data_IF_868304024703
#
_entry.id   IF_868304024703
#
_cell.length_a   1.000
_cell.length_b   1.000
_cell.length_c   1.000
_cell.angle_alpha   90.00
_cell.angle_beta   90.00
_cell.angle_gamma   90.00
#
_symmetry.space_group_name_H-M   'P 1'
#
loop_
_entity.id
_entity.type
_entity.pdbx_description
1 polymer ?
#
# COMPACT_ATOMS: atom_id res chain seq x y z
N UNK A 1 1.96 12.74 -9.56
CA UNK A 1 2.43 11.92 -8.28
C UNK A 1 1.57 10.96 -8.90
N UNK A 2 2.51 9.60 -9.60
CA UNK A 2 1.50 8.79 -9.29
C UNK A 2 1.34 7.68 -7.82
N UNK A 3 0.70 6.65 -8.24
CA UNK A 3 -0.05 5.75 -6.93
C UNK A 3 1.25 5.22 -6.57
N UNK A 4 2.27 4.68 -7.20
CA UNK A 4 3.81 4.05 -6.39
C UNK A 4 3.86 5.00 -5.41
N UNK A 5 4.51 6.56 -6.14
CA UNK A 5 4.99 7.61 -5.28
C UNK A 5 4.34 7.71 -3.88
N UNK A 6 3.06 8.02 -3.89
CA UNK A 6 1.89 8.23 -3.34
C UNK A 6 1.84 7.22 -2.18
N UNK A 7 1.93 5.98 -2.65
CA UNK A 7 1.81 4.70 -1.67
C UNK A 7 3.23 4.57 -0.81
N UNK A 8 4.59 4.68 -1.31
CA UNK A 8 5.68 5.09 -0.73
C UNK A 8 5.91 6.42 0.18
N UNK A 9 4.89 7.54 -0.33
CA UNK A 9 5.02 8.51 0.38
C UNK A 9 4.34 8.04 1.84
N UNK A 10 3.14 7.23 1.93
CA UNK A 10 2.41 7.08 2.77
C UNK A 10 3.30 5.85 3.79
N UNK A 11 3.85 5.11 3.28
CA UNK A 11 4.89 3.93 3.98
C UNK A 11 6.02 4.74 4.76
N UNK A 12 7.11 5.68 4.62
CA UNK A 12 7.79 6.42 4.94
C UNK A 12 7.14 7.36 5.96
N UNK A 13 6.39 8.12 5.69
CA UNK A 13 5.68 9.10 6.16
C UNK A 13 5.40 8.74 7.71
N UNK A 14 4.33 7.31 7.79
CA UNK A 14 3.59 6.60 8.54
C UNK A 14 5.10 5.52 9.59
N UNK A 15 6.10 5.32 8.85
CA UNK A 15 7.10 4.60 9.35
C UNK A 15 6.48 2.98 9.28
N UNK A 16 5.92 2.29 8.52
CA UNK A 16 5.59 1.54 8.13
C UNK A 16 6.13 0.72 6.99
N UNK A 17 5.92 -1.14 7.33
CA UNK A 17 6.73 -1.70 6.32
C UNK A 17 5.67 -1.98 5.43
N UNK A 18 6.01 -2.43 4.37
CA UNK A 18 5.23 -3.28 3.25
C UNK A 18 3.97 -4.74 3.47
N UNK A 19 5.23 -5.30 4.67
CA UNK A 19 4.07 -6.28 5.20
C UNK A 19 2.89 -5.79 6.09
N UNK A 20 3.84 -4.80 6.69
CA UNK A 20 2.43 -3.97 7.91
C UNK A 20 1.24 -3.25 7.13
N UNK A 21 1.99 -2.45 5.58
CA UNK A 21 0.63 -2.41 4.98
C UNK A 21 -0.36 -3.09 4.24
N UNK A 22 0.21 -4.04 3.56
CA UNK A 22 -0.32 -5.50 3.79
C UNK A 22 -1.90 -5.59 4.79
N UNK A 23 -1.15 -6.39 5.57
CA UNK A 23 -1.89 -6.61 6.84
C UNK A 23 -3.16 -5.04 6.85
N UNK A 24 -2.60 -4.14 7.23
CA UNK A 24 -3.62 -2.51 7.61
C UNK A 24 -4.33 -2.80 5.93
N UNK A 25 -4.28 -2.94 4.90
CA UNK A 25 -5.12 -3.13 3.58
C UNK A 25 -6.05 -4.16 4.15
N UNK A 26 -5.69 -5.37 4.04
CA UNK A 26 -5.97 -6.94 4.71
C UNK A 26 -7.09 -6.49 5.32
N UNK A 27 -6.79 -6.03 6.47
CA UNK A 27 -7.81 -5.38 8.11
C UNK A 27 -8.99 -4.47 7.57
N UNK A 28 -8.54 -3.40 6.76
CA UNK A 28 -9.40 -2.49 6.46
C UNK A 28 -10.58 -2.80 5.37
N UNK A 29 -9.87 -3.61 4.45
CA UNK A 29 -11.10 -3.68 3.07
C UNK A 29 -11.62 -5.33 3.33
N UNK A 30 -11.17 -6.17 4.49
CA UNK A 30 -11.89 -7.28 4.31
C UNK A 30 -11.38 -7.95 3.18
N UNK A 31 -10.66 -7.90 2.41
CA UNK A 31 -10.47 -8.68 1.08
C UNK A 31 -8.58 -9.39 1.62
N UNK A 32 -8.16 -10.51 0.95
CA UNK A 32 -6.52 -10.96 1.50
C UNK A 32 -6.05 -9.35 -0.03
N UNK A 33 -4.80 -9.23 0.91
CA UNK A 33 -3.81 -8.45 0.59
C UNK A 33 -2.23 -9.10 0.39
N UNK A 34 -1.72 -9.80 -0.51
CA UNK A 34 -0.58 -10.22 0.05
C UNK A 34 0.87 -9.14 -0.27
N UNK A 35 1.27 -9.64 1.03
CA UNK A 35 2.77 -8.57 0.69
C UNK A 35 3.55 -8.81 -0.73
N UNK A 36 3.29 -9.68 -0.95
CA UNK A 36 3.83 -10.18 -2.55
C UNK A 36 3.39 -9.04 -3.93
N UNK A 37 2.04 -8.60 -3.37
CA UNK A 37 1.41 -7.84 -4.23
C UNK A 37 1.76 -6.27 -4.33
N UNK A 38 1.83 -6.24 -2.87
CA UNK A 38 2.35 -4.56 -2.18
C UNK A 38 3.97 -4.75 -3.10
N UNK A 39 4.62 -5.29 -3.05
CA UNK A 39 5.97 -5.40 -3.53
C UNK A 39 6.09 -5.25 -5.31
N UNK A 40 5.15 -6.14 -5.75
CA UNK A 40 4.84 -5.54 -7.46
C UNK A 40 4.31 -4.40 -7.85
N UNK A 41 3.66 -3.60 -6.91
CA UNK A 41 2.94 -2.15 -7.05
C UNK A 41 4.35 -0.98 -6.71
N UNK A 42 4.93 -1.45 -6.10
CA UNK A 42 5.89 -0.79 -5.57
C UNK A 42 7.79 -0.92 -6.37
N UNK A 43 7.75 -1.74 -6.68
CA UNK A 43 8.74 -2.61 -7.43
C UNK A 43 8.95 -1.56 -9.15
N UNK A 44 10.39 -1.44 -9.29
CA UNK A 44 10.78 -0.34 -10.62
C UNK A 44 9.22 -0.75 -12.10
N UNK A 45 9.14 0.06 -12.54
CA UNK A 45 8.04 0.28 -13.33
C UNK A 45 8.60 -0.90 -14.64
N UNK A 46 10.37 -0.58 -14.84
CA UNK A 46 10.65 -1.35 -16.42
C UNK A 46 10.82 -2.95 -16.11
N UNK A 47 10.30 -3.66 -14.92
CA UNK A 47 10.23 -4.75 -14.79
C UNK A 47 9.05 -5.58 -15.02
N UNK A 48 9.33 -6.76 -15.58
CA UNK A 48 8.20 -7.66 -16.24
C UNK A 48 7.53 -7.88 -14.70
N UNK A 49 7.65 -8.18 -13.77
CA UNK A 49 6.73 -8.40 -12.21
C UNK A 49 6.35 -7.29 -11.86
N UNK A 50 6.80 -6.11 -12.08
CA UNK A 50 5.64 -4.28 -12.03
C UNK A 50 4.50 -4.25 -12.23
N UNK A 51 3.76 -4.49 -11.60
CA UNK A 51 2.27 -3.88 -11.44
C UNK A 51 1.85 -2.79 -11.46
N UNK A 52 0.94 -1.91 -12.38
CA UNK A 52 0.49 -0.48 -11.47
C UNK A 52 -0.09 -0.25 -10.53
N UNK A 53 0.28 0.80 -9.61
CA UNK A 53 0.01 0.27 -8.28
C UNK A 53 -1.55 1.22 -8.56
N UNK A 54 -2.97 0.94 -7.79
CA UNK A 54 -3.77 0.98 -8.44
C UNK A 54 -4.32 1.69 -7.25
N UNK A 55 -5.73 2.76 -7.52
CA UNK A 55 -5.75 3.70 -6.73
C UNK A 55 -6.82 3.38 -5.45
N UNK A 56 -7.43 2.07 -5.76
CA UNK A 56 -8.41 1.30 -4.61
C UNK A 56 -6.73 1.33 -3.54
N UNK A 57 -5.52 1.13 -3.70
CA UNK A 57 -5.37 0.02 -2.66
C UNK A 57 -4.04 1.56 -1.89
N UNK A 58 -4.02 2.79 -2.54
CA UNK A 58 -3.74 4.04 -1.53
C UNK A 58 -4.50 4.14 -1.32
N UNK A 59 -5.95 4.47 -1.27
CA UNK A 59 -7.11 5.04 -0.97
C UNK A 59 -7.23 4.00 0.91
N UNK A 60 -7.21 2.64 0.31
CA UNK A 60 -7.52 2.01 1.25
C UNK A 60 -6.32 2.37 2.53
N UNK A 61 -5.22 2.27 2.01
CA UNK A 61 -4.04 2.52 2.93
C UNK A 61 -4.06 3.58 3.67
N UNK A 62 -4.46 4.90 3.08
CA UNK A 62 -4.46 5.58 3.75
C UNK A 62 -5.56 6.16 4.75
N UNK A 63 -6.99 5.47 4.01
CA UNK A 63 -7.90 5.73 5.45
C UNK A 63 -7.55 4.15 6.40
N UNK A 64 -6.97 3.19 6.23
CA UNK A 64 -6.99 2.81 7.04
C UNK A 64 -5.79 3.43 8.50
N UNK A 65 -4.29 3.61 7.90
CA UNK A 65 -3.84 4.61 8.79
C UNK A 65 -4.18 5.85 9.55
N UNK A 66 -5.78 6.80 8.64
CA UNK A 66 -6.33 7.36 9.77
C UNK A 66 -7.51 6.96 10.44
N UNK A 67 -7.74 6.05 10.46
CA UNK A 67 -8.55 4.53 11.40
C UNK A 67 -7.53 4.47 12.58
N UNK A 68 -6.56 3.66 12.02
CA UNK A 68 -5.28 3.72 13.23
C UNK A 68 -5.17 4.37 14.57
N UNK A 69 -4.98 5.73 13.79
CA UNK A 69 -4.78 7.07 14.57
C UNK A 69 -6.00 7.73 15.45
N UNK A 70 -6.98 7.60 15.10
CA UNK A 70 -8.56 7.96 16.03
C UNK A 70 -8.78 6.74 17.07
N UNK A 71 -7.58 5.72 17.21
CA UNK A 71 -7.81 4.76 18.01
C UNK A 71 -6.67 5.26 19.53
#
# INVERSE_FOLDING_TARGET
MDNRTRYKYLLAKHGITQAESAALICAHTQRPCAVRTVRAWLNDPDKPSSNPCPDWAVNALDAALKARRSK
#
